data_IF_243687760087
#
_entry.id   IF_243687760087
#
_cell.length_a   1.000
_cell.length_b   1.000
_cell.length_c   1.000
_cell.angle_alpha   90.00
_cell.angle_beta   90.00
_cell.angle_gamma   90.00
#
_symmetry.space_group_name_H-M   'P 1'
#
loop_
_entity.id
_entity.type
_entity.pdbx_description
1 polymer ?
#
# COMPACT_ATOMS: atom_id res chain seq x y z
N UNK A 1 1.82 8.57 -22.37
CA UNK A 1 0.32 9.22 -21.41
C UNK A 1 0.21 10.66 -21.53
N UNK A 2 -1.17 11.01 -21.28
CA UNK A 2 -1.82 11.95 -21.42
C UNK A 2 -1.99 12.48 -19.80
N UNK A 3 -1.59 13.34 -19.27
CA UNK A 3 -1.56 13.95 -17.60
C UNK A 3 -2.57 14.96 -17.75
N UNK A 4 -3.54 15.72 -17.48
CA UNK A 4 -4.55 17.19 -17.15
C UNK A 4 -3.82 17.35 -15.67
N UNK A 5 -3.36 18.50 -15.32
CA UNK A 5 -3.32 19.15 -13.82
C UNK A 5 -3.61 20.42 -13.80
N UNK A 6 -3.94 20.79 -12.51
CA UNK A 6 -4.31 22.18 -12.11
C UNK A 6 -2.75 23.05 -11.80
N UNK A 7 -1.82 22.57 -12.02
CA UNK A 7 -0.36 22.48 -11.78
C UNK A 7 -0.12 23.33 -12.82
N UNK A 8 0.24 25.12 -12.96
CA UNK A 8 0.53 25.57 -13.85
C UNK A 8 1.92 26.11 -14.50
N UNK A 9 3.03 26.04 -13.63
CA UNK A 9 3.92 26.62 -13.61
C UNK A 9 5.24 25.08 -14.55
N UNK A 10 5.27 24.99 -15.63
CA UNK A 10 6.00 23.87 -15.74
C UNK A 10 7.67 23.61 -15.42
N UNK A 11 8.16 24.64 -15.18
CA UNK A 11 9.56 25.05 -15.01
C UNK A 11 9.59 23.98 -13.25
N UNK A 12 8.68 24.76 -12.36
CA UNK A 12 8.39 24.25 -10.86
C UNK A 12 7.82 23.05 -10.97
N UNK A 13 7.16 22.62 -11.69
CA UNK A 13 6.23 21.12 -12.08
C UNK A 13 6.60 20.57 -13.48
N UNK A 14 7.95 19.62 -13.66
CA UNK A 14 8.63 19.14 -15.32
C UNK A 14 7.38 18.23 -15.11
N UNK A 15 7.03 17.90 -16.37
CA UNK A 15 6.08 16.92 -16.66
C UNK A 15 6.43 15.86 -16.14
N UNK A 16 7.81 15.15 -16.49
CA UNK A 16 8.76 14.00 -16.42
C UNK A 16 8.60 13.47 -15.14
N UNK A 17 8.42 14.31 -14.18
CA UNK A 17 8.52 14.29 -12.86
C UNK A 17 6.85 13.73 -12.00
N UNK A 18 5.71 14.21 -13.04
CA UNK A 18 4.07 14.70 -12.89
C UNK A 18 3.75 13.23 -13.48
N UNK A 19 4.40 12.77 -14.69
CA UNK A 19 4.41 11.31 -14.75
C UNK A 19 4.23 10.39 -13.58
N UNK A 20 5.54 10.58 -13.48
CA UNK A 20 6.19 9.01 -12.80
C UNK A 20 5.35 9.31 -11.68
N UNK A 21 5.47 10.16 -10.58
CA UNK A 21 4.15 10.48 -9.49
C UNK A 21 2.94 10.07 -10.06
N UNK A 22 2.51 10.03 -11.00
CA UNK A 22 0.86 9.50 -11.44
C UNK A 22 1.08 8.09 -11.35
N UNK A 23 2.20 7.78 -12.07
CA UNK A 23 2.58 6.08 -11.75
C UNK A 23 2.56 5.32 -10.65
N UNK A 24 3.21 6.46 -10.05
CA UNK A 24 3.35 5.84 -8.33
C UNK A 24 2.31 5.99 -7.55
N UNK A 25 1.22 6.84 -8.21
CA UNK A 25 -0.32 7.01 -7.72
C UNK A 25 -1.25 5.38 -8.15
N UNK A 26 -0.87 4.98 -8.95
CA UNK A 26 -1.31 3.59 -9.63
C UNK A 26 -1.22 2.43 -8.71
N UNK A 27 -0.11 2.75 -7.35
CA UNK A 27 -0.07 1.31 -6.71
C UNK A 27 -0.93 1.76 -5.31
N UNK A 28 -1.88 2.58 -5.41
CA UNK A 28 -2.86 2.73 -4.68
C UNK A 28 -4.12 1.55 -4.81
N UNK A 29 -3.83 0.68 -5.94
CA UNK A 29 -4.32 -0.73 -6.42
C UNK A 29 -3.53 -2.20 -4.93
N UNK A 30 -2.58 -1.69 -4.68
CA UNK A 30 -1.80 -2.45 -4.11
C UNK A 30 -2.44 -2.01 -2.90
N UNK A 31 -3.24 -1.17 -2.26
CA UNK A 31 -3.97 -0.59 -1.22
C UNK A 31 -5.46 -1.62 -0.75
N UNK A 32 -5.95 -1.91 -2.13
CA UNK A 32 -7.26 -2.59 -2.26
C UNK A 32 -6.48 -4.33 -2.18
N UNK A 33 -6.08 -4.93 -2.86
CA UNK A 33 -4.98 -5.76 -3.26
C UNK A 33 -4.78 -6.46 -0.85
N UNK A 34 -3.87 -5.23 -0.42
CA UNK A 34 -3.39 -5.60 0.69
C UNK A 34 -5.08 -5.94 1.58
N UNK A 35 -6.02 -4.83 1.61
CA UNK A 35 -6.88 -4.91 2.37
C UNK A 35 -7.98 -6.47 1.98
N UNK A 36 -8.13 -6.40 0.73
CA UNK A 36 -9.56 -7.72 0.42
C UNK A 36 -8.68 -8.62 0.40
N UNK A 37 -7.27 -8.99 0.23
CA UNK A 37 -6.86 -10.21 -0.30
C UNK A 37 -5.78 -10.75 0.77
N UNK A 38 -5.24 -9.72 1.01
CA UNK A 38 -3.70 -10.01 2.53
C UNK A 38 -4.00 -9.82 3.61
N UNK A 39 -5.15 -8.93 4.13
CA UNK A 39 -5.83 -9.14 6.02
C UNK A 39 -7.06 -9.90 5.81
N UNK A 40 -8.27 -9.46 4.56
CA UNK A 40 -8.83 -10.43 5.16
C UNK A 40 -9.05 -11.56 4.46
N UNK A 41 -8.11 -12.29 3.63
CA UNK A 41 -7.72 -13.30 2.59
C UNK A 41 -8.48 -13.71 1.78
N UNK A 42 -9.55 -12.86 1.64
CA UNK A 42 -10.22 -13.17 0.74
C UNK A 42 -11.69 -13.12 1.19
N UNK A 43 -12.20 -13.26 2.40
CA UNK A 43 -12.99 -12.93 3.05
C UNK A 43 -13.91 -11.48 3.30
N UNK A 44 -15.54 -12.16 3.87
CA UNK A 44 -16.17 -10.56 3.71
C UNK A 44 -15.81 -10.36 5.46
N UNK A 45 -16.44 -9.18 5.70
CA UNK A 45 -16.59 -8.71 6.68
C UNK A 45 -17.77 -9.34 7.51
N UNK A 46 -17.73 -9.52 8.92
CA UNK A 46 -18.61 -10.75 10.01
C UNK A 46 -20.20 -9.75 10.51
N UNK A 47 -19.65 -8.75 10.52
CA UNK A 47 -20.92 -8.00 10.84
C UNK A 47 -21.88 -7.89 10.39
N UNK A 48 -23.56 -7.61 10.82
CA UNK A 48 -24.28 -8.05 9.79
C UNK A 48 -25.68 -6.78 10.33
N UNK A 49 -24.86 -5.75 11.21
CA UNK A 49 -25.57 -4.54 11.79
C UNK A 49 -24.66 -3.14 10.93
N UNK A 50 -25.24 -1.96 10.62
CA UNK A 50 -23.79 -0.95 10.01
C UNK A 50 -22.85 -0.65 11.29
N UNK A 51 -23.59 -0.51 11.80
CA UNK A 51 -22.49 -0.02 13.07
C UNK A 51 -21.00 -0.88 13.42
N UNK A 52 -21.08 -2.24 13.37
CA UNK A 52 -20.09 -2.90 13.72
C UNK A 52 -19.47 -3.13 12.38
N UNK A 53 -20.08 -3.16 10.79
CA UNK A 53 -19.74 -3.20 9.68
C UNK A 53 -18.37 -1.70 9.72
N UNK A 54 -19.25 -0.98 9.73
CA UNK A 54 -18.00 0.83 10.20
C UNK A 54 -16.97 0.45 11.07
N UNK A 55 -17.24 -0.18 12.00
CA UNK A 55 -16.06 -0.49 13.03
C UNK A 55 -15.33 -1.46 12.55
N UNK A 56 -15.52 -2.77 11.69
CA UNK A 56 -14.87 -3.65 11.05
C UNK A 56 -13.82 -2.63 9.67
N UNK A 57 -14.46 -1.38 9.68
CA UNK A 57 -13.63 -1.13 8.36
C UNK A 57 -12.64 -0.14 8.84
N UNK A 58 -13.15 0.31 9.82
CA UNK A 58 -12.16 1.39 10.73
C UNK A 58 -10.59 0.62 11.27
N UNK A 59 -11.16 -0.93 11.86
CA UNK A 59 -10.48 -1.69 12.33
C UNK A 59 -8.78 -1.86 11.59
N UNK A 60 -9.55 -2.17 10.16
CA UNK A 60 -8.84 -3.04 8.49
C UNK A 60 -7.71 -1.75 8.55
N UNK A 61 -8.42 -0.56 8.03
CA UNK A 61 -7.98 0.73 7.42
C UNK A 61 -6.94 0.98 8.55
N UNK A 62 -6.89 1.04 9.79
CA UNK A 62 -6.09 1.65 10.68
C UNK A 62 -4.86 0.50 11.08
N UNK A 63 -5.47 -1.00 10.69
CA UNK A 63 -4.00 -2.29 10.64
C UNK A 63 -3.34 -1.29 9.53
N UNK A 64 -4.31 -1.75 8.02
CA UNK A 64 -3.06 -1.28 7.17
C UNK A 64 -2.41 0.05 6.84
N UNK A 65 -3.06 1.39 7.36
CA UNK A 65 -2.66 2.44 7.72
C UNK A 65 -0.97 2.30 8.63
N UNK A 66 -1.09 1.94 9.34
CA UNK A 66 -0.24 1.31 11.14
C UNK A 66 1.06 0.77 10.34
N UNK A 67 0.89 -0.61 9.74
CA UNK A 67 1.42 -1.51 9.04
C UNK A 67 2.61 -0.74 7.83
N UNK A 68 1.56 0.02 6.68
CA UNK A 68 2.28 1.07 5.65
C UNK A 68 3.26 1.66 6.28
N UNK A 69 2.68 2.68 7.68
CA UNK A 69 3.67 3.71 8.06
C UNK A 69 5.21 3.24 8.68
N UNK A 70 4.93 2.00 9.62
CA UNK A 70 5.72 1.06 9.95
C UNK A 70 7.10 0.80 9.01
N UNK A 71 6.31 0.22 7.55
CA UNK A 71 7.29 0.37 5.94
C UNK A 71 7.95 1.01 6.00
N UNK A 72 6.98 2.20 5.99
CA UNK A 72 7.87 3.63 5.06
C UNK A 72 8.66 4.42 6.32
N UNK A 73 8.67 4.12 7.41
CA UNK A 73 9.82 4.72 8.46
C UNK A 73 11.12 3.33 8.52
N UNK A 74 10.69 2.34 8.16
CA UNK A 74 11.87 1.48 8.15
C UNK A 74 12.49 1.74 6.82
N UNK A 75 11.94 2.22 5.76
CA UNK A 75 13.11 1.98 4.52
C UNK A 75 13.78 3.26 4.64
N UNK A 76 12.97 4.68 5.48
CA UNK A 76 13.95 6.17 5.12
C UNK A 76 14.83 6.00 6.14
N UNK A 77 14.51 4.32 7.07
CA UNK A 77 15.90 4.88 8.02
C UNK A 77 17.07 3.95 7.33
N UNK A 78 17.26 3.56 6.22
CA UNK A 78 18.36 3.14 5.37
C UNK A 78 18.21 4.43 4.02
N UNK A 79 18.89 4.96 3.89
CA UNK A 79 19.32 5.29 2.37
C UNK A 79 19.31 4.74 1.02
N UNK A 80 18.60 5.17 -0.01
CA UNK A 80 18.42 4.47 -1.17
C UNK A 80 17.26 3.42 -1.23
N UNK A 81 16.44 2.72 0.40
CA UNK A 81 15.83 2.07 0.12
C UNK A 81 14.73 2.77 -0.57
N UNK A 82 14.04 2.05 -1.67
CA UNK A 82 12.83 2.36 -2.05
C UNK A 82 11.20 1.71 -1.60
N UNK A 83 10.94 2.14 -0.66
CA UNK A 83 9.27 1.95 0.70
C UNK A 83 8.15 0.87 -0.73
N UNK A 84 8.43 0.94 -1.89
CA UNK A 84 7.65 0.43 -2.48
C UNK A 84 8.36 -1.54 -2.89
N UNK A 85 9.55 -1.45 -2.59
CA UNK A 85 10.62 -2.70 -1.86
C UNK A 85 9.78 -3.40 -1.02
N UNK A 86 9.43 -2.79 0.11
CA UNK A 86 9.04 -3.11 1.19
C UNK A 86 7.66 -3.96 1.17
N UNK A 87 7.70 -5.68 1.52
CA UNK A 87 6.50 -6.34 1.53
C UNK A 87 5.55 -6.29 2.25
N UNK A 88 4.18 -5.74 1.89
CA UNK A 88 3.30 -5.44 2.92
C UNK A 88 2.78 -7.10 3.73
N UNK A 89 3.07 -8.36 3.19
CA UNK A 89 2.54 -9.72 3.58
C UNK A 89 3.48 -9.98 5.10
N UNK A 90 5.23 -9.37 4.53
CA UNK A 90 5.84 -9.50 5.77
C UNK A 90 5.82 -9.04 7.12
N UNK A 91 5.39 -7.32 6.37
CA UNK A 91 4.71 -6.77 7.70
C UNK A 91 4.06 -7.31 8.24
N UNK A 92 2.87 -7.81 7.66
CA UNK A 92 1.90 -8.26 8.36
C UNK A 92 2.09 -9.20 9.41
N UNK A 93 2.84 -10.69 8.53
CA UNK A 93 2.75 -11.35 9.19
C UNK A 93 4.16 -11.41 10.24
N UNK A 94 4.78 -10.30 10.04
CA UNK A 94 5.85 -10.13 11.62
C UNK A 94 4.81 -9.53 12.67
N UNK A 95 3.93 -8.63 12.39
CA UNK A 95 2.88 -7.88 13.16
C UNK A 95 2.31 -9.22 14.07
N UNK A 96 1.70 -10.06 13.21
CA UNK A 96 0.57 -11.15 14.01
C UNK A 96 1.73 -12.09 14.51
N UNK A 97 2.77 -12.53 14.32
CA UNK A 97 4.16 -13.66 14.84
C UNK A 97 4.20 -12.63 16.49
N UNK A 98 4.72 -11.28 15.92
CA UNK A 98 5.06 -10.71 17.57
C UNK A 98 3.66 -10.60 18.61
N UNK A 99 2.43 -10.22 17.84
CA UNK A 99 1.17 -9.90 19.04
C UNK A 99 1.21 -11.50 19.36
N UNK A 100 1.46 -12.57 18.76
CA UNK A 100 0.86 -14.11 19.42
C UNK A 100 2.03 -13.78 19.92
N UNK A 101 3.16 -14.12 19.84
CA UNK A 101 4.16 -14.47 20.91
C UNK A 101 4.65 -13.69 22.18
N UNK A 102 3.90 -12.93 22.07
CA UNK A 102 4.07 -11.59 22.99
C UNK A 102 5.23 -10.83 23.40
N UNK A 103 6.28 -10.96 22.06
CA UNK A 103 7.63 -10.69 21.89
C UNK A 103 7.49 -9.22 21.46
N UNK A 104 9.26 -8.18 21.47
CA UNK A 104 9.07 -6.95 21.07
C UNK A 104 8.30 -6.37 21.25
N UNK A 105 7.55 -5.93 22.39
CA UNK A 105 6.34 -4.96 22.45
C UNK A 105 6.78 -3.50 23.26
N UNK A 106 8.02 -3.48 23.20
CA UNK A 106 8.70 -2.07 24.00
C UNK A 106 9.78 -2.13 22.91
N UNK A 107 9.55 -2.45 21.77
CA UNK A 107 10.83 -2.12 20.94
C UNK A 107 10.68 -0.74 20.19
N UNK A 108 11.88 0.17 20.15
CA UNK A 108 12.13 1.38 19.59
C UNK A 108 12.95 1.27 18.18
N UNK A 109 12.51 2.42 17.65
CA UNK A 109 13.42 2.46 16.22
C UNK A 109 12.24 2.02 15.24
N UNK A 110 13.19 1.09 14.17
CA UNK A 110 11.97 0.59 13.23
C UNK A 110 11.38 -0.65 14.17
N UNK A 111 12.22 -1.31 15.20
CA UNK A 111 11.25 -2.14 15.58
C UNK A 111 11.30 -3.55 14.94
N UNK A 112 10.95 -4.38 15.04
CA UNK A 112 11.53 -5.93 14.36
C UNK A 112 10.39 -5.95 13.65
N UNK A 113 9.20 -5.22 12.98
CA UNK A 113 8.46 -5.42 12.00
C UNK A 113 9.59 -4.67 10.77
N UNK A 114 9.74 -3.19 11.15
CA UNK A 114 10.66 -3.04 10.32
C UNK A 114 11.71 -3.55 9.98
N UNK A 115 12.64 -4.24 10.96
CA UNK A 115 14.06 -5.41 10.79
C UNK A 115 13.72 -6.50 9.51
N UNK A 116 12.43 -7.28 9.86
CA UNK A 116 12.41 -8.15 8.86
C UNK A 116 11.71 -7.93 7.66
N UNK A 117 11.00 -6.64 7.39
CA UNK A 117 10.83 -5.77 5.97
C UNK A 117 12.23 -5.25 5.39
N UNK A 118 12.78 -5.01 6.04
CA UNK A 118 14.33 -4.40 5.29
C UNK A 118 15.06 -5.43 5.11
N UNK A 119 14.86 -7.10 5.81
CA UNK A 119 16.03 -8.00 5.56
C UNK A 119 15.57 -9.16 4.29
N UNK A 120 14.17 -8.59 4.02
CA UNK A 120 12.89 -9.47 2.81
C UNK A 120 13.08 -8.56 1.51
N UNK A 121 13.81 -7.11 1.46
CA UNK A 121 12.96 -6.46 0.49
C UNK A 121 12.85 -6.88 -1.36
N UNK A 122 11.64 -6.92 -1.62
CA UNK A 122 11.58 -7.62 -2.96
C UNK A 122 12.72 -6.68 -4.22
N UNK A 123 12.43 -7.05 -5.23
CA UNK A 123 13.33 -7.17 -6.19
C UNK A 123 12.78 -5.73 -6.82
N UNK A 124 13.31 -4.47 -7.38
CA UNK A 124 13.10 -3.75 -8.04
C UNK A 124 12.08 -4.00 -9.01
N UNK A 125 10.77 -2.67 -8.43
CA UNK A 125 9.12 -3.73 -9.40
C UNK A 125 9.29 -3.06 -10.64
N UNK A 126 9.02 -3.87 -11.63
CA UNK A 126 9.00 -3.40 -13.03
C UNK A 126 7.76 -2.36 -13.44
N UNK A 127 8.16 -2.15 -14.67
CA UNK A 127 7.20 -0.74 -14.81
C UNK A 127 6.38 -1.49 -15.84
N UNK A 128 4.81 -1.32 -15.05
CA UNK A 128 3.66 -1.88 -15.67
C UNK A 128 3.12 -0.92 -16.45
N UNK A 129 3.08 -0.77 -18.05
CA UNK A 129 2.27 -0.01 -18.45
C UNK A 129 1.37 -0.88 -19.28
N UNK A 130 -0.14 -0.51 -18.56
CA UNK A 130 -1.61 -1.07 -19.47
C UNK A 130 -1.79 0.04 -20.07
N UNK A 131 -2.44 0.08 -21.67
CA UNK A 131 -2.81 0.48 -22.38
C UNK A 131 -4.40 0.95 -22.01
N UNK A 132 -4.79 2.14 -21.89
CA UNK A 132 -6.03 2.07 -21.15
C UNK A 132 -7.11 1.87 -22.25
N UNK A 133 -7.67 0.77 -21.83
CA UNK A 133 -8.77 -0.29 -22.75
C UNK A 133 -10.31 0.33 -22.62
N UNK A 134 -11.14 0.96 -22.86
CA UNK A 134 -12.37 0.93 -22.47
C UNK A 134 -13.09 -0.45 -21.90
N UNK A 135 -13.17 -0.62 -20.70
CA UNK A 135 -13.67 -1.95 -20.34
C UNK A 135 -14.68 -2.73 -20.57
N UNK A 136 -15.77 -2.20 -21.17
CA UNK A 136 -16.89 -2.29 -22.31
C UNK A 136 -17.31 -1.33 -23.35
N UNK A 137 -16.53 -1.83 -24.70
CA UNK A 137 -16.80 -0.94 -25.34
C UNK A 137 -18.17 -0.67 -26.60
N UNK A 138 -19.16 -1.55 -26.06
CA UNK A 138 -20.45 -1.56 -26.42
C UNK A 138 -20.74 -0.80 -24.96
N UNK A 139 -21.93 0.41 -25.27
CA UNK A 139 -23.21 0.41 -24.38
C UNK A 139 -24.43 -0.54 -24.57
N UNK A 140 -24.67 -0.98 -23.32
CA UNK A 140 -25.78 -1.68 -22.94
C UNK A 140 -27.13 -1.02 -23.69
N UNK A 141 -26.93 0.38 -23.98
CA UNK A 141 -28.07 0.93 -24.74
C UNK A 141 -27.88 1.69 -26.53
N UNK A 142 -26.83 0.79 -27.03
CA UNK A 142 -26.88 0.98 -28.43
C UNK A 142 -27.66 -0.12 -28.92
#
# INVERSE_FOLDING_TARGET
>A
YRLATTLLDARLYPAGRLVRLYHERWEHESAYYALRHTILQGRVLRSHDPVGIEQEMWALLTLYQLLRRTTVEAAESQPGTDPDRCGFTIALQAARDLLVCAEGVFDQGIGEIGRRVLSALSPARRSRVSTRKVKSPISRYA
#
